data_IF_476302958756
#
_entry.id   IF_476302958756
#
_cell.length_a   1.000
_cell.length_b   1.000
_cell.length_c   1.000
_cell.angle_alpha   90.00
_cell.angle_beta   90.00
_cell.angle_gamma   90.00
#
_symmetry.space_group_name_H-M   'P 1'
#
loop_
_entity.id
_entity.type
_entity.pdbx_description
1 polymer ?
#
# COMPACT_ATOMS: atom_id res chain seq x y z
N UNK A 1 -8.41 -3.37 9.15
CA UNK A 1 -8.89 -2.66 10.53
C UNK A 1 -10.45 -3.87 11.14
N UNK A 2 -10.77 -3.83 11.80
CA UNK A 2 -11.72 -4.24 11.96
C UNK A 2 -12.88 -3.32 11.98
N UNK A 3 -14.47 -3.74 12.00
CA UNK A 3 -15.09 -3.23 12.38
C UNK A 3 -15.56 -2.27 13.41
N UNK A 4 -14.58 -2.87 14.57
CA UNK A 4 -14.79 -2.06 15.42
C UNK A 4 -14.41 -1.01 15.92
N UNK A 5 -13.06 -0.90 14.87
CA UNK A 5 -11.79 -0.04 15.02
C UNK A 5 -11.86 1.10 14.17
N UNK A 6 -12.83 0.92 12.75
CA UNK A 6 -13.74 2.24 11.87
C UNK A 6 -14.60 2.64 12.78
N UNK A 7 -15.64 2.15 13.87
CA UNK A 7 -16.13 2.61 14.38
C UNK A 7 -15.99 3.90 15.66
N UNK A 8 -14.56 3.35 16.38
CA UNK A 8 -14.25 4.27 17.24
C UNK A 8 -13.55 5.51 16.18
N UNK A 9 -12.82 5.00 15.04
CA UNK A 9 -12.29 6.85 14.81
C UNK A 9 -13.23 7.57 13.78
N UNK A 10 -13.85 6.73 13.62
CA UNK A 10 -14.70 7.51 12.73
C UNK A 10 -15.68 8.27 13.78
N UNK A 11 -16.40 7.51 14.94
CA UNK A 11 -16.50 8.05 16.12
C UNK A 11 -16.04 9.15 16.83
N UNK A 12 -14.83 8.87 16.73
CA UNK A 12 -13.62 10.41 17.88
C UNK A 12 -14.00 11.29 16.45
N UNK A 13 -13.64 11.43 15.23
CA UNK A 13 -13.42 12.33 14.61
C UNK A 13 -15.03 13.17 14.65
N UNK A 14 -16.27 12.76 14.85
CA UNK A 14 -17.57 13.10 14.77
C UNK A 14 -17.22 14.03 16.19
N UNK A 15 -16.67 13.46 17.55
CA UNK A 15 -17.27 14.03 18.58
C UNK A 15 -16.01 15.07 19.07
N UNK A 16 -14.74 14.97 18.12
CA UNK A 16 -14.11 15.98 18.37
C UNK A 16 -14.97 17.23 17.94
N UNK A 17 -15.69 17.31 15.80
CA UNK A 17 -16.60 18.19 16.04
C UNK A 17 -17.22 18.79 16.91
N UNK A 18 -17.98 17.76 17.39
CA UNK A 18 -19.10 18.18 18.38
C UNK A 18 -18.77 18.92 19.75
N UNK A 19 -17.15 18.14 20.42
CA UNK A 19 -17.14 18.76 21.04
C UNK A 19 -16.62 20.59 20.93
N UNK A 20 -16.09 21.01 19.68
CA UNK A 20 -15.80 21.94 19.13
C UNK A 20 -16.67 22.60 18.91
N UNK A 21 -17.91 22.14 18.79
CA UNK A 21 -19.43 23.38 18.18
C UNK A 21 -19.90 23.78 19.91
N UNK A 22 -19.90 22.75 20.80
CA UNK A 22 -20.19 22.67 22.13
C UNK A 22 -19.36 24.21 22.76
N UNK A 23 -18.29 23.94 22.14
CA UNK A 23 -17.15 24.64 23.20
C UNK A 23 -17.32 26.55 22.60
N UNK A 24 -17.66 26.74 21.14
CA UNK A 24 -18.39 27.65 20.61
C UNK A 24 -19.39 28.14 21.30
N UNK A 25 -20.46 27.62 21.60
CA UNK A 25 -21.47 27.61 22.53
C UNK A 25 -21.13 28.14 23.92
N UNK A 26 -20.31 27.21 24.60
CA UNK A 26 -20.38 27.55 26.03
C UNK A 26 -19.59 28.42 26.19
N UNK A 27 -18.28 28.64 25.79
CA UNK A 27 -17.63 29.90 26.10
C UNK A 27 -17.67 30.99 24.89
N UNK A 28 -18.10 31.80 25.33
CA UNK A 28 -18.40 33.32 24.24
C UNK A 28 -16.90 33.71 24.67
N UNK A 29 -17.16 34.29 23.47
CA UNK A 29 -15.21 34.85 23.38
C UNK A 29 -13.90 34.49 22.66
N UNK A 30 -13.08 35.53 22.21
CA UNK A 30 -12.17 35.21 21.72
C UNK A 30 -11.36 33.54 21.12
N UNK A 31 -11.29 33.00 22.84
CA UNK A 31 -10.62 32.19 23.13
C UNK A 31 -11.45 30.79 22.58
N UNK A 32 -12.89 31.06 22.90
CA UNK A 32 -14.23 29.99 22.51
C UNK A 32 -14.00 29.80 21.14
N UNK A 33 -14.35 30.61 20.51
CA UNK A 33 -13.86 30.64 19.06
C UNK A 33 -12.65 29.89 18.30
N UNK A 34 -11.70 30.48 18.93
CA UNK A 34 -10.64 29.74 18.24
C UNK A 34 -9.96 27.98 18.62
N UNK A 35 -10.99 27.75 19.70
CA UNK A 35 -11.07 26.35 20.25
C UNK A 35 -11.94 25.66 19.17
N UNK A 36 -13.01 26.40 19.07
CA UNK A 36 -13.77 25.47 18.13
C UNK A 36 -13.28 25.52 16.98
N UNK A 37 -12.98 25.96 15.93
CA UNK A 37 -11.95 26.40 14.86
C UNK A 37 -10.82 25.07 15.20
N UNK A 38 -10.20 25.28 15.80
CA UNK A 38 -9.26 23.81 16.17
C UNK A 38 -9.76 22.72 16.30
N UNK A 39 -11.09 22.69 16.88
CA UNK A 39 -11.40 21.19 17.26
C UNK A 39 -12.11 20.44 15.70
N UNK A 40 -12.95 21.66 15.65
CA UNK A 40 -13.57 21.32 14.15
C UNK A 40 -13.09 20.82 12.99
N UNK A 41 -11.69 21.77 12.81
CA UNK A 41 -10.89 21.66 11.75
C UNK A 41 -10.01 20.43 12.11
N UNK A 42 -9.48 19.77 13.00
CA UNK A 42 -8.67 18.94 13.36
C UNK A 42 -9.88 17.61 12.87
N UNK A 43 -11.16 17.73 13.51
CA UNK A 43 -12.53 16.59 12.98
C UNK A 43 -12.40 16.37 11.55
N UNK A 44 -12.55 17.73 10.51
CA UNK A 44 -12.77 17.15 9.29
C UNK A 44 -10.99 16.74 8.72
N UNK A 45 -10.01 17.28 9.43
CA UNK A 45 -8.83 16.39 8.90
C UNK A 45 -8.97 15.28 8.97
N UNK A 46 -9.06 14.47 10.27
CA UNK A 46 -9.07 13.05 10.65
C UNK A 46 -10.02 12.44 9.71
N UNK A 47 -11.37 13.28 9.90
CA UNK A 47 -12.34 11.98 9.02
C UNK A 47 -11.91 12.05 7.48
N UNK A 48 -11.65 12.87 6.48
CA UNK A 48 -10.94 12.77 5.36
C UNK A 48 -9.37 12.14 5.46
N UNK A 49 -8.51 12.03 6.68
CA UNK A 49 -7.90 11.50 6.04
C UNK A 49 -8.43 9.68 6.96
N UNK A 50 -8.99 9.62 7.97
CA UNK A 50 -10.06 7.79 7.76
C UNK A 50 -10.49 7.75 6.30
N UNK A 51 -10.98 8.71 5.43
CA UNK A 51 -11.52 8.26 4.53
C UNK A 51 -10.93 7.79 3.36
N UNK A 52 -9.52 8.45 3.33
CA UNK A 52 -8.18 7.64 2.31
C UNK A 52 -7.76 6.54 3.00
N UNK A 53 -7.22 6.28 4.11
CA UNK A 53 -7.05 5.17 4.80
C UNK A 53 -8.03 4.37 4.27
N UNK A 54 -9.29 4.52 4.07
CA UNK A 54 -10.23 3.45 4.37
C UNK A 54 -9.97 2.32 2.72
N UNK A 55 -9.57 3.94 2.02
CA UNK A 55 -9.31 3.61 0.56
C UNK A 55 -8.63 2.78 0.34
N UNK A 56 -7.22 3.53 0.64
CA UNK A 56 -5.85 2.54 1.02
C UNK A 56 -5.68 1.75 0.86
N UNK A 57 -6.14 0.89 2.27
CA UNK A 57 -6.23 -0.27 2.54
C UNK A 57 -7.16 -1.39 1.83
N UNK A 58 -8.41 -0.58 1.51
CA UNK A 58 -8.79 -1.57 0.27
C UNK A 58 -8.35 -1.78 -0.94
N UNK A 59 -7.59 -0.84 -1.48
CA UNK A 59 -6.62 -0.86 -3.04
C UNK A 59 -5.30 -1.89 -2.01
N UNK A 60 -5.08 -1.77 -1.11
CA UNK A 60 -3.63 -2.70 -0.71
C UNK A 60 -3.76 -4.16 -0.39
N UNK A 61 -5.45 -4.24 0.21
CA UNK A 61 -6.07 -5.58 0.23
C UNK A 61 -6.19 -6.53 -1.34
N UNK A 62 -6.56 -5.43 -2.09
CA UNK A 62 -7.06 -6.27 -3.25
C UNK A 62 -5.54 -6.93 -3.97
N UNK A 63 -4.62 -5.58 -4.33
CA UNK A 63 -2.88 -6.12 -4.45
C UNK A 63 -2.48 -7.38 -3.85
N UNK A 64 -2.62 -7.12 -2.66
CA UNK A 64 -2.16 -8.29 -1.66
C UNK A 64 -2.87 -9.71 -2.04
N UNK A 65 -4.01 -9.89 -2.54
CA UNK A 65 -4.65 -10.96 -2.74
C UNK A 65 -4.00 -11.21 -4.39
N UNK A 66 -3.89 -10.61 -5.15
CA UNK A 66 -3.78 -11.12 -6.64
C UNK A 66 -2.49 -11.24 -6.88
N UNK A 67 -1.59 -10.56 -5.33
CA UNK A 67 -0.03 -11.01 -5.42
C UNK A 67 0.07 -12.48 -4.53
N UNK A 68 -0.97 -12.93 -4.01
CA UNK A 68 -1.08 -14.25 -3.81
C UNK A 68 -1.19 -15.24 -4.51
N UNK A 69 -2.35 -14.71 -5.61
CA UNK A 69 -3.09 -15.65 -6.54
C UNK A 69 -2.03 -16.07 -7.09
N UNK A 70 -0.88 -14.66 -7.64
CA UNK A 70 0.01 -14.94 -8.37
C UNK A 70 0.88 -16.22 -8.27
N UNK A 71 1.73 -15.97 -6.76
CA UNK A 71 2.38 -17.25 -6.37
C UNK A 71 1.88 -18.26 -6.25
N UNK A 72 0.61 -18.30 -6.05
CA UNK A 72 -0.23 -20.15 -6.41
C UNK A 72 0.12 -20.32 -7.74
N UNK A 73 -0.10 -19.67 -8.22
CA UNK A 73 -0.29 -20.22 -9.69
C UNK A 73 1.47 -20.74 -10.33
N UNK A 74 2.17 -19.36 -9.94
CA UNK A 74 3.65 -19.73 -10.14
C UNK A 74 3.98 -21.34 -9.53
N UNK A 75 3.81 -21.51 -8.34
CA UNK A 75 3.94 -22.50 -7.53
C UNK A 75 3.31 -23.59 -8.35
N UNK A 76 1.82 -23.45 -8.80
CA UNK A 76 1.31 -24.81 -9.70
C UNK A 76 1.92 -24.90 -10.71
N UNK A 77 2.61 -24.14 -11.59
CA UNK A 77 2.90 -24.42 -12.93
C UNK A 77 4.77 -25.20 -12.67
N UNK A 78 5.11 -24.36 -11.48
CA UNK A 78 6.21 -24.91 -10.70
C UNK A 78 5.87 -26.60 -10.64
N UNK A 79 5.17 -27.17 -9.74
CA UNK A 79 4.63 -28.43 -9.67
C UNK A 79 4.28 -29.16 -10.96
N UNK A 80 3.97 -28.53 -11.84
CA UNK A 80 3.20 -29.10 -13.17
C UNK A 80 4.46 -29.91 -14.44
N UNK A 81 5.34 -28.88 -14.27
CA UNK A 81 6.79 -29.29 -14.90
C UNK A 81 7.16 -30.73 -14.42
N UNK A 82 7.57 -31.18 -15.27
CA UNK A 82 7.78 -32.65 -15.64
C UNK A 82 9.53 -32.55 -14.84
N UNK A 83 10.26 -33.45 -14.12
CA UNK A 83 11.56 -34.12 -13.43
C UNK A 83 12.63 -33.30 -14.35
N UNK A 84 12.39 -33.88 -15.81
CA UNK A 84 13.47 -33.60 -16.96
C UNK A 84 13.69 -32.21 -17.49
N UNK A 85 12.61 -31.24 -16.97
CA UNK A 85 13.15 -29.54 -17.39
C UNK A 85 14.13 -28.90 -15.56
N UNK A 86 13.56 -29.70 -14.52
CA UNK A 86 14.19 -29.42 -13.56
C UNK A 86 15.73 -29.97 -13.70
N UNK A 87 16.21 -28.71 -14.80
CA UNK A 87 17.92 -28.72 -14.56
C UNK A 87 18.71 -28.85 -13.60
N UNK A 88 19.03 -30.02 -12.98
CA UNK A 88 20.48 -30.67 -12.04
C UNK A 88 21.11 -29.42 -12.33
N UNK A 89 21.38 -28.85 -11.50
CA UNK A 89 23.03 -28.58 -11.30
C UNK A 89 24.11 -29.24 -11.42
N UNK A 90 25.21 -29.62 -11.97
CA UNK A 90 25.61 -30.30 -11.71
C UNK A 90 26.57 -30.96 -10.53
N UNK A 91 26.53 -31.98 -9.89
CA UNK A 91 27.35 -31.88 -8.61
C UNK A 91 28.62 -31.81 -8.50
N UNK A 92 29.25 -30.96 -8.17
CA UNK A 92 30.62 -31.12 -7.70
C UNK A 92 31.82 -30.74 -8.92
N UNK A 93 31.93 -29.57 -8.87
CA UNK A 93 33.27 -29.10 -9.66
C UNK A 93 33.77 -28.24 -9.01
N UNK A 94 34.70 -28.37 -7.70
CA UNK A 94 35.92 -27.93 -7.62
C UNK A 94 35.83 -26.10 -7.34
N UNK A 95 36.15 -25.83 -6.17
CA UNK A 95 37.07 -24.87 -5.87
C UNK A 95 37.77 -23.64 -7.58
N UNK A 96 37.12 -22.40 -8.02
CA UNK A 96 37.97 -21.76 -8.42
C UNK A 96 37.26 -21.33 -9.59
N UNK A 97 38.02 -19.54 -9.39
CA UNK A 97 38.02 -18.85 -10.37
C UNK A 97 37.20 -18.31 -11.28
N UNK A 98 36.93 -16.66 -10.90
CA UNK A 98 37.17 -15.70 -11.92
C UNK A 98 35.38 -15.64 -12.78
N UNK A 99 35.26 -14.45 -12.57
CA UNK A 99 34.85 -13.24 -13.40
C UNK A 99 33.95 -13.85 -14.63
N UNK A 100 33.21 -12.43 -14.81
CA UNK A 100 32.08 -12.14 -15.46
C UNK A 100 31.29 -12.57 -16.41
N UNK A 101 30.03 -12.27 -16.73
CA UNK A 101 29.33 -12.10 -17.67
C UNK A 101 27.61 -11.13 -17.10
N UNK A 102 27.84 -9.68 -16.95
CA UNK A 102 26.22 -9.48 -17.49
C UNK A 102 25.98 -9.32 -18.44
N UNK A 103 24.81 -10.14 -19.30
CA UNK A 103 24.46 -10.44 -20.25
C UNK A 103 23.17 -8.91 -20.30
N UNK A 104 24.34 -7.77 -20.64
CA UNK A 104 23.42 -6.91 -21.06
C UNK A 104 22.71 -7.37 -22.60
N UNK A 105 21.64 -7.35 -22.57
CA UNK A 105 21.12 -7.31 -23.72
C UNK A 105 20.66 -6.77 -24.41
N UNK A 106 21.71 -6.16 -25.56
CA UNK A 106 21.75 -4.68 -26.19
C UNK A 106 20.69 -4.38 -26.94
N UNK A 107 19.22 -4.26 -26.57
CA UNK A 107 18.12 -3.79 -27.01
C UNK A 107 18.60 -1.74 -28.13
N UNK A 108 19.64 -2.43 -29.07
CA UNK A 108 19.57 -1.06 -30.06
C UNK A 108 18.50 -0.98 -30.21
N UNK A 109 17.92 0.59 -30.01
CA UNK A 109 16.91 1.18 -31.11
C UNK A 109 17.64 1.21 -32.59
N UNK A 110 16.34 0.28 -33.41
CA UNK A 110 16.16 1.07 -35.12
C UNK A 110 16.06 2.21 -35.32
N UNK A 111 16.44 3.50 -35.48
CA UNK A 111 15.83 4.30 -36.48
C UNK A 111 15.32 3.72 -37.53
N UNK A 112 13.97 3.78 -37.56
CA UNK A 112 12.99 4.52 -38.62
C UNK A 112 13.15 5.14 -39.82
N UNK A 113 13.94 5.16 -40.53
CA UNK A 113 14.29 6.16 -41.92
C UNK A 113 12.96 6.72 -42.40
N UNK A 114 12.59 7.80 -42.76
CA UNK A 114 11.22 8.49 -43.31
C UNK A 114 11.83 7.37 -45.29
N UNK A 115 9.99 7.42 -45.22
CA UNK A 115 10.02 6.77 -46.98
C UNK A 115 8.46 8.26 -47.01
#
# INVERSE_FOLDING_TARGET
MTKRARILSFGCAGLLVLAGVAGAVAFGGGTGQILALVLISLGCVLATALVFLEVGLSEDRERAREAQAAREREEREHARKPPSERVPGPPGEGRGSRRLRPRLDRRRGRPRRLG
#
